data_IF_435859466293
#
_entry.id   IF_435859466293
#
_cell.length_a   1.000
_cell.length_b   1.000
_cell.length_c   1.000
_cell.angle_alpha   90.00
_cell.angle_beta   90.00
_cell.angle_gamma   90.00
#
_symmetry.space_group_name_H-M   'P 1'
#
loop_
_entity.id
_entity.type
_entity.pdbx_description
1 polymer ?
#
# COMPACT_ATOMS: atom_id res chain seq x y z
N UNK A 1 -6.84 4.15 30.67
CA UNK A 1 -5.92 4.24 29.77
C UNK A 1 -4.04 3.69 30.57
N UNK A 2 -3.82 2.74 31.05
CA UNK A 2 -2.63 2.90 31.42
C UNK A 2 -1.51 3.32 30.97
N UNK A 3 -0.37 4.26 31.68
CA UNK A 3 0.65 5.19 30.98
C UNK A 3 1.67 3.94 30.40
N UNK A 4 1.82 3.03 30.99
CA UNK A 4 2.70 1.99 30.39
C UNK A 4 2.32 1.40 29.04
N UNK A 5 0.99 1.26 28.76
CA UNK A 5 0.56 0.78 27.45
C UNK A 5 0.76 1.95 27.00
N UNK A 6 0.41 3.33 26.98
CA UNK A 6 0.61 4.28 25.98
C UNK A 6 2.18 4.43 25.12
N UNK A 7 3.06 3.82 26.39
CA UNK A 7 4.95 3.91 26.41
C UNK A 7 5.15 2.71 25.41
N UNK A 8 4.43 1.52 25.86
CA UNK A 8 4.40 0.52 24.75
C UNK A 8 3.94 0.54 23.30
N UNK A 9 3.24 1.53 23.30
CA UNK A 9 2.81 1.80 22.17
C UNK A 9 3.12 2.75 20.78
N UNK A 10 3.82 4.00 22.07
CA UNK A 10 5.43 5.14 21.53
C UNK A 10 6.74 3.81 20.78
N UNK A 11 6.91 2.93 21.99
CA UNK A 11 8.22 2.40 21.93
C UNK A 11 7.93 1.49 20.44
N UNK A 12 6.84 0.77 20.17
CA UNK A 12 6.29 -0.48 19.23
C UNK A 12 6.32 0.65 18.03
N UNK A 13 5.94 1.76 17.87
CA UNK A 13 5.78 2.71 16.42
C UNK A 13 7.34 3.45 16.05
N UNK A 14 7.80 3.57 17.00
CA UNK A 14 9.19 3.84 16.54
C UNK A 14 9.65 2.99 16.47
N UNK A 15 10.09 1.77 16.73
CA UNK A 15 10.58 0.04 16.31
C UNK A 15 10.22 0.13 14.77
N UNK A 16 8.78 0.25 14.45
CA UNK A 16 8.15 -0.42 13.37
C UNK A 16 8.66 1.32 12.31
N UNK A 17 8.44 2.59 12.78
CA UNK A 17 9.57 3.72 11.58
C UNK A 17 10.55 3.02 11.41
N UNK A 18 12.00 2.75 12.15
CA UNK A 18 12.88 2.91 12.13
C UNK A 18 13.44 1.53 11.46
N UNK A 19 12.87 0.25 11.51
CA UNK A 19 13.03 -0.88 11.26
C UNK A 19 11.64 -1.15 10.04
N UNK A 20 11.29 -0.19 9.64
CA UNK A 20 10.71 0.00 8.43
C UNK A 20 11.78 -0.32 7.40
N UNK A 21 12.67 0.66 6.78
CA UNK A 21 14.12 1.07 6.03
C UNK A 21 14.51 -0.03 6.39
N UNK A 22 14.82 -0.84 7.15
CA UNK A 22 15.84 -2.27 7.39
C UNK A 22 14.58 -3.61 6.37
N UNK A 23 13.48 -3.42 6.05
CA UNK A 23 12.54 -4.47 5.78
C UNK A 23 12.62 -4.10 4.15
N UNK A 24 12.73 -2.88 3.64
CA UNK A 24 13.28 -2.90 1.90
C UNK A 24 13.20 -4.13 0.77
N UNK A 25 13.61 -5.13 2.09
CA UNK A 25 13.29 -6.63 1.22
C UNK A 25 12.67 -7.49 1.86
N UNK A 26 11.78 -7.17 2.14
CA UNK A 26 10.23 -7.85 2.63
C UNK A 26 9.70 -9.36 1.08
N UNK A 27 9.65 -10.36 1.50
CA UNK A 27 9.31 -11.24 0.17
C UNK A 27 7.82 -11.11 -0.03
N UNK A 28 7.88 -11.49 -1.14
CA UNK A 28 6.50 -10.97 -2.39
C UNK A 28 5.53 -11.47 -1.22
N UNK A 29 5.07 -12.13 -0.54
CA UNK A 29 3.68 -12.43 0.32
C UNK A 29 3.47 -11.19 1.24
N UNK A 30 4.25 -10.48 2.07
CA UNK A 30 4.13 -9.60 2.71
C UNK A 30 4.00 -8.39 1.82
N UNK A 31 4.98 -7.75 0.66
CA UNK A 31 4.42 -6.65 -0.18
C UNK A 31 3.04 -6.84 -0.83
N UNK A 32 2.77 -8.11 -1.58
CA UNK A 32 1.14 -8.61 -1.92
C UNK A 32 0.24 -8.07 -0.72
N UNK A 33 0.30 -8.58 0.63
CA UNK A 33 -0.61 -8.53 1.50
C UNK A 33 -0.79 -6.96 1.65
N UNK A 34 0.14 -6.12 1.60
CA UNK A 34 -0.03 -4.96 1.93
C UNK A 34 -0.81 -4.12 0.64
N UNK A 35 -0.85 -4.65 -0.69
CA UNK A 35 -1.26 -4.26 -1.73
C UNK A 35 -3.17 -4.82 -1.63
N UNK A 36 -2.90 -5.54 -1.37
CA UNK A 36 -4.59 -6.16 -1.11
C UNK A 36 -5.23 -5.88 0.29
N UNK A 37 -4.74 -5.45 1.55
CA UNK A 37 -5.24 -4.85 2.48
C UNK A 37 -5.64 -3.60 1.99
N UNK A 38 -4.95 -2.98 1.37
CA UNK A 38 -5.07 -1.49 0.41
C UNK A 38 -6.55 -1.36 -0.38
N UNK A 39 -6.26 -2.21 -0.87
CA UNK A 39 -7.00 -2.70 -2.54
C UNK A 39 -8.53 -2.95 -1.34
N UNK A 40 -8.68 -3.50 -0.08
CA UNK A 40 -9.82 -3.86 1.13
C UNK A 40 -10.57 -3.11 0.90
N UNK A 41 -9.52 -2.21 1.71
CA UNK A 41 -9.93 -0.66 1.92
C UNK A 41 -10.72 0.26 1.48
N UNK A 42 -9.63 0.22 0.26
CA UNK A 42 -10.37 1.46 -0.64
C UNK A 42 -11.79 0.48 -1.64
N UNK A 43 -11.78 -0.36 -1.37
CA UNK A 43 -13.51 -1.41 -1.92
C UNK A 43 -14.35 -0.98 -1.38
N UNK A 44 -13.87 -0.80 0.08
CA UNK A 44 -15.13 -0.62 1.01
C UNK A 44 -15.57 0.83 1.15
N UNK A 45 -14.70 2.08 0.75
CA UNK A 45 -15.41 3.30 -0.14
C UNK A 45 -16.27 3.67 -0.56
N UNK A 46 -17.45 4.56 -0.02
CA UNK A 46 -18.68 4.64 -1.05
C UNK A 46 -17.79 5.00 -2.61
N UNK A 47 -18.50 4.82 -3.52
CA UNK A 47 -17.77 5.43 -5.09
C UNK A 47 -18.17 7.12 -5.04
N UNK A 48 -19.09 8.36 -4.26
CA UNK A 48 -18.36 9.44 -4.37
C UNK A 48 -17.28 9.77 -3.30
N UNK A 49 -16.70 8.47 -2.64
CA UNK A 49 -15.39 9.17 -1.78
C UNK A 49 -14.36 8.43 -2.33
N UNK A 50 -14.10 7.42 -3.29
CA UNK A 50 -13.35 6.93 -3.73
C UNK A 50 -12.21 8.10 -4.08
N UNK A 51 -11.15 8.70 -3.98
CA UNK A 51 -10.14 9.71 -4.42
C UNK A 51 -10.08 9.46 -6.15
N UNK A 52 -9.78 10.53 -6.89
CA UNK A 52 -9.40 10.18 -8.39
C UNK A 52 -8.22 9.16 -8.61
N UNK A 53 -7.99 8.22 -9.26
CA UNK A 53 -6.94 7.78 -9.64
C UNK A 53 -5.73 8.45 -10.41
N UNK A 54 -4.38 8.31 -9.39
CA UNK A 54 -3.44 9.55 -10.24
C UNK A 54 -2.46 8.89 -10.73
N UNK A 55 -2.95 7.27 -10.66
CA UNK A 55 -1.97 6.81 -11.60
C UNK A 55 -2.25 6.46 -12.70
N UNK A 56 -3.37 6.37 -13.10
CA UNK A 56 -3.70 6.06 -14.32
C UNK A 56 -2.60 6.71 -15.49
N UNK A 57 -2.05 7.73 -15.47
CA UNK A 57 -1.06 7.54 -16.62
C UNK A 57 -0.14 6.33 -16.78
N UNK A 58 0.38 6.02 -15.29
CA UNK A 58 1.65 4.97 -15.07
C UNK A 58 0.71 3.28 -15.53
N UNK A 59 -0.55 3.39 -15.15
CA UNK A 59 -1.59 1.99 -15.71
C UNK A 59 -1.61 1.76 -17.31
N UNK A 60 -2.03 3.05 -17.83
CA UNK A 60 -1.71 3.04 -19.15
C UNK A 60 -0.50 3.16 -19.73
N UNK A 61 0.67 3.61 -19.60
CA UNK A 61 2.03 2.97 -19.91
C UNK A 61 2.21 1.95 -19.71
N UNK A 62 1.81 1.21 -19.05
CA UNK A 62 2.67 -0.43 -18.41
C UNK A 62 1.67 -1.18 -19.11
N UNK A 63 0.31 -0.86 -19.40
CA UNK A 63 -0.57 -1.98 -20.41
C UNK A 63 -0.10 -1.53 -21.77
N UNK A 64 0.22 -0.55 -22.11
CA UNK A 64 0.89 -0.50 -23.22
C UNK A 64 2.31 -1.05 -23.97
N UNK A 65 3.39 -0.83 -23.02
CA UNK A 65 4.67 -2.14 -22.53
C UNK A 65 4.04 -3.06 -22.43
N UNK A 66 3.04 -3.73 -21.98
CA UNK A 66 2.79 -5.31 -22.00
C UNK A 66 2.14 -5.51 -22.95
N UNK A 67 0.85 -4.73 -23.70
CA UNK A 67 -0.40 -5.38 -24.52
C UNK A 67 0.93 -4.71 -25.93
N UNK A 68 1.50 -4.68 -26.43
CA UNK A 68 2.25 -4.15 -27.79
C UNK A 68 1.42 -4.43 -28.88
N UNK A 69 0.01 -5.07 -28.98
CA UNK A 69 -0.59 -5.64 -29.92
C UNK A 69 -1.96 -5.26 -30.33
N UNK A 70 -2.48 -4.65 -28.70
CA UNK A 70 -3.84 -3.71 -28.69
C UNK A 70 -3.82 -2.40 -30.25
N UNK A 71 -3.14 -2.50 -30.60
CA UNK A 71 -2.83 -0.79 -31.74
C UNK A 71 -3.43 -1.13 -33.17
N UNK A 72 -3.61 -2.16 -33.00
CA UNK A 72 -3.44 -2.60 -34.77
C UNK A 72 -5.33 -2.73 -34.94
#
# INVERSE_FOLDING_TARGET
>A
MNKNLIWLFVIVAIVFVTAGDTLEFMPEPLQNASLESRKFVVGLWPDWLKGKNTNERTEKAVDELENPGKTE
#
